data_IF_194025799287
#
_entry.id   IF_194025799287
#
_cell.length_a   1.000
_cell.length_b   1.000
_cell.length_c   1.000
_cell.angle_alpha   90.00
_cell.angle_beta   90.00
_cell.angle_gamma   90.00
#
_symmetry.space_group_name_H-M   'P 1'
#
loop_
_entity.id
_entity.type
_entity.pdbx_description
1 polymer ?
#
# COMPACT_ATOMS: atom_id res chain seq x y z
N UNK A 1 -16.21 10.81 -4.20
CA UNK A 1 -14.87 10.34 -3.93
C UNK A 1 -14.35 11.27 -3.96
N UNK A 2 -13.44 11.84 -3.24
CA UNK A 2 -12.08 12.64 -2.79
C UNK A 2 -11.35 12.51 -3.87
N UNK A 3 -10.83 13.89 -4.60
CA UNK A 3 -9.62 13.98 -5.20
C UNK A 3 -8.49 13.43 -4.47
N UNK A 4 -7.57 12.82 -5.36
CA UNK A 4 -6.72 12.57 -4.61
C UNK A 4 -5.34 13.21 -4.12
N UNK A 5 -5.59 14.67 -4.33
CA UNK A 5 -4.22 15.92 -4.46
C UNK A 5 -5.05 16.24 -2.49
N UNK A 6 -5.88 15.82 -2.47
CA UNK A 6 -6.86 16.33 -1.11
C UNK A 6 -6.37 15.01 0.20
N UNK A 7 -6.68 13.95 -0.39
CA UNK A 7 -6.22 12.71 0.90
C UNK A 7 -4.47 13.45 0.95
N UNK A 8 -3.35 13.32 -0.23
CA UNK A 8 -2.37 13.58 -0.04
C UNK A 8 -1.71 14.54 0.76
N UNK A 9 -2.56 15.80 1.04
CA UNK A 9 -2.30 16.77 1.58
C UNK A 9 -2.81 16.55 3.32
N UNK A 10 -3.47 15.48 4.00
CA UNK A 10 -3.92 15.23 4.50
C UNK A 10 -3.05 14.06 5.29
N UNK A 11 -2.32 13.66 4.63
CA UNK A 11 -1.00 12.77 5.15
C UNK A 11 0.58 12.83 5.38
N UNK A 12 0.59 12.50 6.39
CA UNK A 12 2.25 12.73 6.61
C UNK A 12 2.58 10.91 7.83
N UNK A 13 3.24 10.36 6.99
CA UNK A 13 3.47 8.52 6.77
C UNK A 13 4.38 8.75 8.44
N UNK A 14 5.06 10.07 8.24
CA UNK A 14 6.11 9.56 9.15
C UNK A 14 5.28 10.69 10.62
N UNK A 15 4.12 11.08 10.41
CA UNK A 15 3.62 11.21 11.84
C UNK A 15 1.85 11.10 11.59
N UNK A 16 2.30 9.58 11.95
CA UNK A 16 0.60 9.26 11.72
C UNK A 16 -0.39 9.73 12.41
N UNK A 17 -0.10 10.40 13.73
CA UNK A 17 -0.87 11.39 14.79
C UNK A 17 -1.22 12.34 14.36
N UNK A 18 -0.18 13.28 13.10
CA UNK A 18 -0.90 15.02 13.16
C UNK A 18 -1.05 14.38 11.94
N UNK A 19 -1.29 13.01 11.00
CA UNK A 19 -2.62 12.74 10.42
C UNK A 19 -3.80 12.60 10.49
N UNK A 20 -4.14 11.57 11.73
CA UNK A 20 -5.55 11.39 12.48
C UNK A 20 -6.17 12.87 12.81
N UNK A 21 -5.29 13.81 13.40
CA UNK A 21 -6.07 14.88 13.94
C UNK A 21 -6.50 15.67 12.56
N UNK A 22 -5.38 16.12 11.52
CA UNK A 22 -6.15 16.46 10.20
C UNK A 22 -7.56 15.53 9.60
N UNK A 23 -7.06 14.10 9.57
CA UNK A 23 -8.34 13.20 9.60
C UNK A 23 -9.44 13.91 10.15
N UNK A 24 -9.46 13.90 11.42
CA UNK A 24 -10.58 14.34 12.31
C UNK A 24 -10.88 15.32 12.18
N UNK A 25 -10.44 16.45 11.95
CA UNK A 25 -10.92 18.02 11.02
C UNK A 25 -11.45 18.03 10.07
N UNK A 26 -10.73 17.46 9.20
CA UNK A 26 -11.26 17.37 7.93
C UNK A 26 -12.82 17.02 7.87
N UNK A 27 -13.13 15.35 8.76
CA UNK A 27 -14.66 14.94 8.61
C UNK A 27 -15.91 15.96 9.41
N UNK A 28 -15.35 16.84 10.10
CA UNK A 28 -16.24 17.78 10.82
C UNK A 28 -16.42 19.04 9.55
N UNK A 29 -15.93 19.35 8.83
CA UNK A 29 -16.51 20.08 7.74
C UNK A 29 -17.44 19.86 6.69
N UNK A 30 -18.24 21.04 7.00
CA UNK A 30 -19.34 20.58 6.20
C UNK A 30 -19.21 20.81 4.18
N UNK A 31 -18.14 21.25 3.92
CA UNK A 31 -17.85 21.22 2.62
C UNK A 31 -18.09 19.42 1.94
N UNK A 32 -17.70 18.67 2.96
CA UNK A 32 -18.10 17.01 2.52
C UNK A 32 -19.09 16.11 2.49
N UNK A 33 -19.31 15.55 1.74
CA UNK A 33 -20.83 14.81 1.28
C UNK A 33 -20.26 13.37 2.07
N UNK A 34 -21.30 12.74 1.90
CA UNK A 34 -22.10 11.50 3.28
C UNK A 34 -20.30 10.26 2.65
N UNK A 35 -20.49 10.09 1.60
CA UNK A 35 -19.27 9.26 0.66
C UNK A 35 -17.85 9.93 1.00
N UNK A 36 -17.68 10.71 0.93
CA UNK A 36 -15.93 11.68 1.19
C UNK A 36 -15.93 11.46 2.20
N UNK A 37 -16.97 11.87 3.22
CA UNK A 37 -16.72 11.28 4.51
C UNK A 37 -16.23 10.47 4.97
N UNK A 38 -17.11 8.89 4.82
CA UNK A 38 -17.04 8.08 4.21
C UNK A 38 -15.67 7.45 4.22
N UNK A 39 -15.12 8.00 3.15
CA UNK A 39 -13.68 7.63 2.62
C UNK A 39 -12.51 8.52 3.34
N UNK A 40 -12.94 9.46 3.90
CA UNK A 40 -12.42 10.26 4.97
C UNK A 40 -11.72 9.01 6.12
N UNK A 41 -12.94 8.84 6.80
CA UNK A 41 -12.87 7.53 7.80
C UNK A 41 -12.09 6.24 7.45
N UNK A 42 -12.17 5.93 6.34
CA UNK A 42 -11.43 4.57 6.26
C UNK A 42 -9.49 5.17 6.29
N UNK A 43 -9.53 6.39 5.69
CA UNK A 43 -8.10 6.98 5.83
C UNK A 43 -7.73 7.14 7.12
N UNK A 44 -8.66 7.73 8.15
CA UNK A 44 -8.61 7.92 9.32
C UNK A 44 -7.91 6.82 9.96
N UNK A 45 -8.90 5.13 10.04
CA UNK A 45 -8.67 4.10 10.31
C UNK A 45 -6.92 3.93 10.29
N UNK A 46 -6.76 3.88 9.01
CA UNK A 46 -5.72 3.49 8.50
C UNK A 46 -4.33 4.26 9.52
N UNK A 47 -4.41 5.55 9.78
CA UNK A 47 -3.66 7.03 10.52
C UNK A 47 -3.68 5.66 12.18
N UNK A 48 -4.67 5.82 12.48
CA UNK A 48 -5.42 5.12 13.87
C UNK A 48 -4.45 3.71 14.27
N UNK A 49 -4.24 3.03 13.08
CA UNK A 49 -3.62 1.78 12.91
C UNK A 49 -2.43 1.50 12.98
N UNK A 50 -1.57 2.96 12.11
CA UNK A 50 -0.29 2.73 12.14
C UNK A 50 0.18 3.42 13.21
N UNK A 51 -0.25 3.79 14.22
CA UNK A 51 -0.51 4.17 16.01
C UNK A 51 -0.45 3.11 16.53
N UNK A 52 -0.42 1.94 16.33
CA UNK A 52 -0.45 0.49 16.80
C UNK A 52 -1.82 0.40 17.49
N UNK A 53 -2.93 1.80 17.40
CA UNK A 53 -4.21 1.72 18.18
C UNK A 53 -5.00 0.20 17.01
N UNK A 54 -5.55 -0.80 17.55
CA UNK A 54 -5.85 -1.52 16.22
C UNK A 54 -7.56 -1.75 16.87
N UNK A 55 -7.91 -1.70 17.61
CA UNK A 55 -8.90 -1.70 18.23
C UNK A 55 -9.81 -0.88 18.02
N UNK A 56 -9.81 0.46 18.39
CA UNK A 56 -10.06 1.83 17.75
C UNK A 56 -10.01 2.10 16.04
N UNK A 57 -9.33 1.71 15.50
CA UNK A 57 -8.73 1.71 13.98
C UNK A 57 -10.11 0.61 13.57
N UNK A 58 -10.12 -0.60 13.89
CA UNK A 58 -11.43 -1.70 13.63
C UNK A 58 -12.85 -1.28 14.10
N UNK A 59 -13.48 -0.75 15.14
CA UNK A 59 -14.35 -0.06 16.12
C UNK A 59 -14.63 0.92 14.52
N UNK A 60 -13.98 2.04 14.79
CA UNK A 60 -13.74 3.30 13.26
C UNK A 60 -14.60 2.41 12.34
N UNK A 61 -13.99 1.08 11.36
CA UNK A 61 -14.35 0.93 10.39
C UNK A 61 -15.09 0.29 10.30
N UNK A 62 -15.96 -0.59 11.41
CA UNK A 62 -17.09 -0.87 11.62
C UNK A 62 -18.14 -0.34 11.40
N UNK A 63 -18.30 1.34 11.65
CA UNK A 63 -19.03 2.03 11.68
C UNK A 63 -19.31 3.44 10.48
N UNK A 64 -18.70 2.71 9.13
CA UNK A 64 -18.62 3.26 8.05
C UNK A 64 -20.14 2.52 7.15
N UNK A 65 -20.63 3.71 6.57
CA UNK A 65 -21.64 3.20 5.31
C UNK A 65 -20.87 2.56 4.09
N UNK A 66 -21.27 1.58 3.50
CA UNK A 66 -20.06 0.89 2.59
C UNK A 66 -20.94 1.16 1.21
N UNK A 67 -22.03 1.99 1.32
CA UNK A 67 -23.17 1.95 -0.08
C UNK A 67 -22.47 2.42 -1.17
N UNK A 68 -21.91 3.11 -0.80
CA UNK A 68 -20.50 3.68 -2.35
C UNK A 68 -19.59 2.85 -2.29
N UNK A 69 -19.97 1.42 -3.33
CA UNK A 69 -18.77 0.41 -3.31
C UNK A 69 -17.14 0.50 -3.43
N UNK A 70 -16.75 1.87 -3.92
CA UNK A 70 -15.10 2.35 -3.61
C UNK A 70 -14.46 2.44 -2.23
N UNK A 71 -15.93 2.84 -1.15
CA UNK A 71 -15.64 2.97 0.06
C UNK A 71 -15.48 1.43 0.73
N UNK A 72 -16.50 0.67 0.12
CA UNK A 72 -16.41 -0.56 0.70
C UNK A 72 -14.90 -1.44 0.13
N UNK A 73 -14.53 -0.80 -0.96
CA UNK A 73 -13.29 -1.75 -1.31
C UNK A 73 -12.20 -1.03 -0.12
N UNK A 74 -11.74 0.28 0.24
CA UNK A 74 -10.90 0.74 1.40
C UNK A 74 -10.69 -0.20 2.72
N UNK A 75 -12.58 0.22 2.98
CA UNK A 75 -12.88 -0.89 4.21
C UNK A 75 -12.31 -2.07 4.44
N UNK A 76 -12.18 -3.19 3.18
CA UNK A 76 -11.33 -4.34 3.04
C UNK A 76 -10.14 -4.35 3.40
N UNK A 77 -9.36 -3.28 2.70
CA UNK A 77 -8.53 -3.19 2.72
C UNK A 77 -7.72 -2.63 3.89
N UNK A 78 -7.97 -1.95 4.48
CA UNK A 78 -7.92 -1.23 5.67
C UNK A 78 -8.04 -2.07 6.90
N UNK A 79 -9.38 -2.78 6.95
CA UNK A 79 -9.36 -4.10 8.13
C UNK A 79 -8.29 -4.94 7.65
N UNK A 80 -7.95 -5.58 6.47
CA UNK A 80 -7.19 -6.31 6.02
C UNK A 80 -5.52 -6.03 6.69
N UNK A 81 -5.59 -4.18 6.64
CA UNK A 81 -4.02 -3.69 7.06
C UNK A 81 -4.21 -3.87 8.35
N UNK A 82 -5.02 -3.39 9.31
CA UNK A 82 -5.53 -3.92 10.47
C UNK A 82 -5.22 -5.42 10.89
N UNK A 83 -5.67 -6.35 10.62
CA UNK A 83 -5.39 -7.64 10.76
C UNK A 83 -4.00 -8.11 10.84
N UNK A 84 -3.51 -7.72 9.81
CA UNK A 84 -2.17 -7.91 9.36
C UNK A 84 -0.88 -7.19 10.44
N UNK A 85 -1.15 -6.17 10.58
CA UNK A 85 -0.54 -5.67 11.45
C UNK A 85 -0.37 -5.57 12.91
N UNK A 86 -1.93 -6.00 13.44
CA UNK A 86 -2.23 -6.71 14.57
C UNK A 86 -1.47 -8.40 14.91
N UNK A 87 -1.06 -8.82 13.82
CA UNK A 87 0.03 -10.26 14.02
C UNK A 87 -1.50 -11.08 14.13
N UNK A 88 -2.35 -10.87 12.85
CA UNK A 88 -3.70 -12.07 12.27
C UNK A 88 -3.46 -11.89 10.57
N UNK A 89 -2.13 -12.25 10.50
CA UNK A 89 -2.30 -12.22 8.97
C UNK A 89 -3.51 -12.97 8.34
N UNK A 90 -3.32 -14.19 8.54
CA UNK A 90 -4.19 -15.62 8.26
C UNK A 90 -5.50 -15.04 7.90
N UNK A 91 -6.11 -14.06 8.79
CA UNK A 91 -7.38 -13.38 8.68
C UNK A 91 -7.56 -12.20 8.02
N UNK A 92 -6.59 -11.24 7.37
CA UNK A 92 -6.05 -10.25 6.73
C UNK A 92 -6.51 -10.86 5.18
N UNK A 93 -6.06 -12.11 4.77
CA UNK A 93 -5.90 -13.01 3.49
C UNK A 93 -7.07 -12.97 2.78
N UNK A 94 -8.54 -13.36 3.18
CA UNK A 94 -9.68 -13.78 2.58
C UNK A 94 -10.26 -11.83 2.52
N UNK A 95 -9.37 -11.13 3.51
CA UNK A 95 -10.27 -9.77 2.80
C UNK A 95 -9.84 -8.86 2.06
N UNK A 96 -8.18 -8.85 1.58
CA UNK A 96 -7.40 -8.62 0.89
C UNK A 96 -7.56 -8.90 -0.45
N UNK A 97 -8.30 -10.53 -0.65
CA UNK A 97 -8.16 -10.86 -1.88
C UNK A 97 -9.83 -10.56 -2.29
N UNK A 98 -10.56 -10.57 -1.23
CA UNK A 98 -12.01 -9.44 -1.85
C UNK A 98 -11.74 -8.12 -2.14
N UNK A 99 -10.74 -7.49 -1.47
CA UNK A 99 -10.79 -5.96 -2.02
C UNK A 99 -9.90 -5.60 -3.59
N UNK A 100 -8.94 -6.70 -3.66
CA UNK A 100 -8.26 -6.91 -4.80
C UNK A 100 -9.08 -7.08 -5.90
N UNK A 101 -9.77 -8.28 -5.77
CA UNK A 101 -11.08 -8.46 -7.09
C UNK A 101 -12.01 -7.49 -6.85
N UNK A 102 -12.43 -6.81 -5.95
CA UNK A 102 -13.27 -5.71 -5.98
C UNK A 102 -13.34 -4.64 -6.74
N UNK A 103 -11.73 -4.03 -6.49
CA UNK A 103 -11.11 -2.72 -7.21
C UNK A 103 -11.13 -3.36 -8.61
N UNK A 104 -10.85 -4.49 -8.70
CA UNK A 104 -10.29 -5.00 -10.26
C UNK A 104 -11.55 -4.93 -10.91
N UNK A 105 -13.30 -5.01 -10.62
CA UNK A 105 -14.65 -5.26 -10.94
C UNK A 105 -14.75 -3.75 -11.25
N UNK A 106 -14.39 -2.78 -10.14
CA UNK A 106 -14.57 -1.54 -10.50
C UNK A 106 -13.74 -0.48 -10.84
N UNK A 107 -12.34 -1.14 -11.89
CA UNK A 107 -10.97 -0.19 -12.39
C UNK A 107 -10.54 0.46 -11.72
N UNK A 108 -10.76 0.59 -10.27
CA UNK A 108 -9.83 1.15 -9.13
C UNK A 108 -8.39 0.90 -9.31
N UNK A 109 -7.99 0.70 -10.27
CA UNK A 109 -6.61 0.08 -10.58
C UNK A 109 -5.52 0.64 -9.25
N UNK A 110 -5.80 1.73 -8.47
CA UNK A 110 -4.36 1.93 -7.62
C UNK A 110 -5.18 1.02 -6.16
N UNK A 111 -6.38 0.62 -5.99
CA UNK A 111 -6.95 0.16 -5.02
C UNK A 111 -6.28 -1.49 -4.99
N UNK A 112 -6.77 -1.85 -6.67
CA UNK A 112 -6.03 -3.68 -6.78
C UNK A 112 -4.49 -3.75 -6.60
N UNK A 113 -3.87 -2.30 -6.58
CA UNK A 113 -2.29 -2.45 -6.27
C UNK A 113 -2.18 -3.04 -4.90
N UNK A 114 -2.97 -1.84 -4.60
CA UNK A 114 -2.61 -1.54 -2.86
C UNK A 114 -2.78 -3.24 -2.04
N UNK A 115 -4.04 -3.90 -2.79
CA UNK A 115 -4.86 -4.72 -1.72
C UNK A 115 -3.65 -6.21 -2.24
N UNK A 116 -3.01 -6.16 -3.77
CA UNK A 116 -1.89 -7.41 -4.14
C UNK A 116 -0.62 -6.98 -3.60
N UNK A 117 -0.23 -5.93 -3.17
CA UNK A 117 0.35 -5.14 -2.39
C UNK A 117 0.73 -5.90 -1.06
N UNK A 118 -0.76 -5.80 -0.37
CA UNK A 118 -0.97 -5.95 0.97
C UNK A 118 -0.88 -7.45 1.06
N UNK A 119 -1.50 -8.18 0.09
CA UNK A 119 -1.57 -9.57 -0.13
C UNK A 119 -0.09 -10.10 0.27
N UNK A 120 0.89 -9.76 -0.58
CA UNK A 120 2.39 -9.60 -0.64
C UNK A 120 2.96 -9.50 0.99
N UNK A 121 2.06 -9.13 1.61
CA UNK A 121 3.39 -9.03 3.22
C UNK A 121 1.86 -10.02 4.23
N UNK A 122 1.05 -10.39 3.81
CA UNK A 122 -0.21 -11.25 4.87
C UNK A 122 0.60 -12.70 4.70
N UNK A 123 0.28 -12.69 3.32
CA UNK A 123 0.53 -13.93 2.46
C UNK A 123 1.80 -14.65 2.32
N UNK A 124 2.65 -14.97 3.54
CA UNK A 124 4.03 -14.85 3.47
C UNK A 124 4.76 -16.73 2.28
N UNK A 125 3.45 -17.30 2.30
CA UNK A 125 4.12 -18.16 1.55
C UNK A 125 3.87 -18.43 0.13
N UNK A 126 2.92 -17.47 -0.30
CA UNK A 126 2.85 -16.72 -1.60
C UNK A 126 3.49 -15.56 -1.66
N UNK A 127 3.75 -14.63 -1.27
CA UNK A 127 4.67 -13.58 -0.95
C UNK A 127 4.95 -12.88 -2.49
N UNK A 128 6.43 -14.09 -3.13
CA UNK A 128 6.62 -13.72 -4.23
C UNK A 128 5.71 -13.52 -5.44
N UNK A 129 4.51 -14.37 -5.19
CA UNK A 129 3.29 -14.58 -6.14
C UNK A 129 2.07 -12.86 -6.42
N UNK A 130 2.17 -13.16 -5.27
CA UNK A 130 1.35 -11.81 -5.43
C UNK A 130 2.06 -10.47 -5.47
N UNK A 131 3.36 -10.32 -5.28
CA UNK A 131 4.35 -9.28 -5.69
C UNK A 131 4.59 -8.99 -7.11
N UNK A 132 4.97 -10.57 -7.42
CA UNK A 132 4.56 -10.50 -9.43
C UNK A 132 3.12 -10.23 -9.94
N UNK A 133 2.29 -10.63 -9.44
CA UNK A 133 0.75 -10.00 -9.65
C UNK A 133 0.74 -8.36 -9.58
N UNK A 134 1.10 -8.36 -8.49
CA UNK A 134 1.08 -6.60 -8.58
C UNK A 134 2.02 -5.84 -9.52
N UNK A 135 3.00 -6.07 -9.51
CA UNK A 135 3.81 -5.74 -10.75
C UNK A 135 3.28 -5.80 -12.30
N UNK A 136 2.74 -6.97 -12.22
CA UNK A 136 2.04 -7.11 -13.79
C UNK A 136 0.94 -6.63 -13.81
N UNK A 137 -0.06 -6.05 -12.62
CA UNK A 137 -1.00 -5.39 -13.13
C UNK A 137 -1.13 -3.43 -13.03
N UNK A 138 0.11 -3.24 -11.97
CA UNK A 138 0.42 -2.31 -12.52
C UNK A 138 0.82 -1.28 -13.27
N UNK A 139 2.05 -2.26 -14.55
CA UNK A 139 2.12 -2.65 -15.54
C UNK A 139 1.24 -1.70 -16.31
N UNK A 140 0.09 -2.31 -16.34
CA UNK A 140 -1.13 -1.87 -17.19
C UNK A 140 -1.89 -0.64 -16.96
N UNK A 141 -1.54 -0.17 -15.73
CA UNK A 141 -2.29 0.82 -15.00
C UNK A 141 -1.92 2.02 -15.80
N UNK A 142 -3.04 2.63 -16.10
CA UNK A 142 -3.14 3.99 -17.53
C UNK A 142 -2.62 4.97 -16.36
N UNK A 143 -2.63 5.65 -15.15
CA UNK A 143 -2.53 6.52 -14.65
C UNK A 143 -0.71 6.39 -14.39
N UNK A 144 -0.04 7.53 -14.14
CA UNK A 144 1.43 7.32 -13.58
C UNK A 144 1.64 6.83 -11.96
N UNK A 145 -0.28 7.73 -11.05
CA UNK A 145 0.03 7.91 -10.04
C UNK A 145 -0.02 6.00 -9.75
N UNK A 146 -0.76 4.99 -10.24
CA UNK A 146 -0.90 4.07 -9.89
C UNK A 146 0.38 3.25 -10.23
N UNK A 147 1.19 3.77 -11.85
CA UNK A 147 2.31 3.10 -12.19
C UNK A 147 3.51 3.43 -11.19
N UNK A 148 3.90 4.57 -10.73
CA UNK A 148 4.45 4.84 -9.16
C UNK A 148 4.69 3.55 -8.62
N UNK A 149 3.70 2.86 -8.38
CA UNK A 149 3.53 1.55 -7.48
C UNK A 149 5.04 0.52 -7.57
N UNK A 150 5.14 0.51 -9.06
CA UNK A 150 6.63 0.06 -9.52
C UNK A 150 7.61 0.05 -9.02
N UNK A 151 7.58 1.24 -8.30
CA UNK A 151 9.40 1.68 -7.35
C UNK A 151 9.06 0.64 -6.10
N UNK A 152 8.32 0.81 -5.10
CA UNK A 152 8.14 0.08 -4.21
C UNK A 152 7.92 -1.06 -4.21
N UNK A 153 7.11 -1.97 -5.47
CA UNK A 153 6.54 -3.32 -5.79
C UNK A 153 8.16 -4.16 -5.45
N UNK A 154 8.97 -3.17 -6.91
CA UNK A 154 10.09 -3.90 -7.09
C UNK A 154 10.98 -4.26 -6.23
N UNK A 155 11.30 -2.74 -5.21
CA UNK A 155 11.95 -2.77 -3.96
C UNK A 155 11.69 -4.12 -2.94
N UNK A 156 10.61 -3.90 -2.90
CA UNK A 156 9.90 -5.13 -1.92
C UNK A 156 10.42 -6.50 -2.52
N UNK A 157 10.24 -6.60 -4.04
CA UNK A 157 10.40 -7.99 -4.49
C UNK A 157 12.02 -8.76 -4.64
N UNK A 158 12.62 -7.60 -4.89
CA UNK A 158 14.51 -7.40 -4.35
C UNK A 158 14.71 -7.83 -2.88
N UNK A 159 14.28 -7.32 -2.65
CA UNK A 159 13.90 -7.42 -0.35
C UNK A 159 13.87 -9.21 -0.35
N UNK A 160 12.98 -9.47 -0.74
CA UNK A 160 12.42 -10.71 -0.38
C UNK A 160 13.33 -12.00 -1.17
N UNK A 161 13.49 -11.11 -2.28
CA UNK A 161 14.56 -12.57 -3.32
C UNK A 161 16.22 -12.93 -2.50
N UNK A 162 16.16 -11.20 -2.00
CA UNK A 162 17.86 -10.85 -0.84
C UNK A 162 17.90 -11.91 -0.27
N UNK A 163 16.64 -11.68 0.77
CA UNK A 163 16.67 -12.90 2.01
C UNK A 163 16.11 -14.36 1.93
N UNK A 164 16.32 -14.43 0.22
CA UNK A 164 16.09 -16.16 0.10
C UNK A 164 17.24 -15.88 -0.75
N UNK A 165 18.75 -15.50 -0.67
CA UNK A 165 19.90 -15.45 -1.19
C UNK A 165 19.73 -15.49 -2.61
N UNK A 166 18.98 -15.28 -3.42
CA UNK A 166 18.76 -14.96 -4.73
C UNK A 166 19.23 -13.42 -5.19
N UNK A 167 20.66 -13.58 -4.97
CA UNK A 167 21.35 -12.43 -4.70
C UNK A 167 20.90 -11.58 -6.45
N UNK A 168 21.34 -12.44 -7.55
CA UNK A 168 21.56 -11.80 -8.62
C UNK A 168 19.68 -11.24 -9.17
N UNK A 169 19.02 -11.98 -9.04
CA UNK A 169 17.92 -11.69 -9.27
C UNK A 169 17.07 -10.40 -8.26
N UNK A 170 17.63 -10.46 -7.29
CA UNK A 170 17.39 -8.79 -6.67
C UNK A 170 17.91 -8.04 -6.84
N UNK A 171 18.76 -8.38 -7.50
CA UNK A 171 19.96 -7.16 -8.20
C UNK A 171 19.03 -6.16 -9.23
N UNK A 172 18.41 -7.28 -10.49
CA UNK A 172 17.29 -7.06 -11.37
C UNK A 172 16.26 -6.59 -10.99
N UNK A 173 15.17 -6.62 -9.65
CA UNK A 173 14.32 -6.05 -9.23
C UNK A 173 14.93 -4.69 -8.54
N UNK A 174 16.45 -4.54 -7.66
CA UNK A 174 16.44 -3.06 -7.79
C UNK A 174 16.81 -1.93 -8.60
N UNK A 175 17.52 -2.99 -9.74
CA UNK A 175 17.98 -1.67 -11.19
C UNK A 175 16.48 -1.21 -11.58
N UNK A 176 15.10 -2.21 -11.85
CA UNK A 176 13.89 -2.22 -12.09
C UNK A 176 13.66 -0.87 -11.14
N UNK A 177 13.24 -1.10 -10.03
CA UNK A 177 12.96 0.08 -8.95
C UNK A 177 13.36 1.29 -8.95
N UNK A 178 15.12 1.55 -9.30
CA UNK A 178 15.80 2.58 -10.19
C UNK A 178 15.11 3.43 -11.08
N UNK A 179 15.12 2.41 -12.32
CA UNK A 179 14.61 2.92 -13.52
C UNK A 179 12.88 3.83 -12.91
N UNK A 180 12.34 2.62 -12.60
CA UNK A 180 11.10 3.68 -12.31
C UNK A 180 11.09 4.63 -11.47
N UNK A 181 11.85 5.04 -10.27
CA UNK A 181 12.22 6.01 -9.36
C UNK A 181 12.73 6.91 -10.35
N UNK A 182 13.64 6.81 -10.89
CA UNK A 182 13.75 8.11 -11.83
C UNK A 182 12.71 8.87 -13.07
N UNK A 183 12.04 8.21 -13.09
CA UNK A 183 10.97 8.91 -13.89
C UNK A 183 9.65 9.13 -13.48
N UNK A 184 9.27 8.12 -12.31
CA UNK A 184 7.86 8.78 -11.67
C UNK A 184 8.34 9.00 -9.86
N UNK A 185 9.45 8.88 -9.50
CA UNK A 185 9.67 8.38 -8.05
C UNK A 185 10.12 10.37 -7.56
N UNK A 186 10.05 10.37 -5.98
CA UNK A 186 10.48 11.36 -5.41
C UNK A 186 12.43 11.27 -5.04
N UNK A 187 12.52 12.37 -4.63
CA UNK A 187 13.92 12.26 -4.74
C UNK A 187 14.11 10.86 -3.34
N UNK A 188 13.73 11.19 -2.68
CA UNK A 188 13.85 10.17 -1.25
C UNK A 188 13.46 8.63 -2.21
N UNK A 189 12.38 8.22 -3.28
CA UNK A 189 12.23 7.02 -3.56
C UNK A 189 13.52 6.68 -4.44
N UNK A 190 14.17 7.83 -5.37
CA UNK A 190 15.72 7.19 -5.61
C UNK A 190 16.75 6.79 -5.09
N UNK A 191 16.74 8.02 -4.08
CA UNK A 191 18.30 7.37 -2.83
C UNK A 191 17.75 6.35 -2.63
N UNK A 192 16.67 5.49 -2.03
CA UNK A 192 16.33 4.27 -1.71
C UNK A 192 16.62 3.21 -2.69
N UNK A 193 15.92 3.43 -4.18
CA UNK A 193 16.31 2.31 -5.11
C UNK A 193 17.79 2.32 -5.10
N UNK A 194 18.89 3.25 -5.17
CA UNK A 194 20.04 3.34 -5.26
C UNK A 194 21.05 2.48 -3.77
N UNK A 195 20.30 2.97 -2.61
CA UNK A 195 20.91 2.69 -1.78
C UNK A 195 20.80 0.78 -1.78
N UNK A 196 19.64 -0.43 -1.96
CA UNK A 196 19.06 -1.34 -2.48
C UNK A 196 20.34 -1.86 -3.46
N UNK A 197 20.81 -1.03 -4.37
CA UNK A 197 21.48 -1.65 -5.34
C UNK A 197 23.20 -2.26 -4.85
N UNK A 198 23.10 -0.89 -3.63
CA UNK A 198 24.52 -0.26 -3.40
C UNK A 198 24.58 -1.53 -2.49
N UNK A 199 23.80 -1.82 -1.48
CA UNK A 199 23.73 -3.22 -0.43
C UNK A 199 23.49 -4.54 -0.81
N UNK A 200 22.78 -4.76 -2.38
CA UNK A 200 23.05 -6.12 -2.95
C UNK A 200 24.18 -6.38 -3.56
N UNK A 201 24.76 -4.84 -4.25
CA UNK A 201 25.90 -5.20 -4.79
C UNK A 201 27.25 -5.37 -3.58
N UNK A 202 27.22 -5.64 -2.70
CA UNK A 202 28.40 -5.59 -1.64
C UNK A 202 27.82 -7.19 -1.13
N UNK A 203 27.05 -7.62 -1.13
CA UNK A 203 26.10 -9.10 -0.61
C UNK A 203 26.60 -9.96 -1.49
N UNK A 204 26.80 -9.40 -3.45
CA UNK A 204 27.41 -10.00 -4.17
C UNK A 204 28.64 -10.40 -4.08
N UNK A 205 29.44 -9.28 -4.03
CA UNK A 205 31.08 -9.21 -3.40
C UNK A 205 31.41 -10.42 -2.59
N UNK A 206 30.60 -10.92 -1.15
CA UNK A 206 30.93 -11.41 -0.24
C UNK A 206 31.09 -12.76 -0.90
N UNK A 207 29.94 -13.15 -1.69
CA UNK A 207 29.81 -14.70 -2.09
C UNK A 207 29.02 -15.29 -1.22
N UNK A 208 28.08 -15.98 -1.78
CA UNK A 208 27.04 -17.07 -1.15
C UNK A 208 26.88 -17.54 -0.06
#
# INVERSE_FOLDING_TARGET
MLDQKTLDHLWNFRDPAASEARFRAAMIEEMYDADERAELATQLGRAISLQGRFEEADALLDDIDDDEPTVGVRILLERGRVLNAGGRPAMAVPLLEQAAELADHLGEEFLAVDALHMLSLADAAHAEVWMRSALEYASTARDERTKRWMIALHVGLGTFLRGKKRLTEAMVEFQLAEQWAERLGSEGQKALAREAITECGKALAEGP
#
